data_IF_901091997933
#
_entry.id   IF_901091997933
#
_cell.length_a   1.000
_cell.length_b   1.000
_cell.length_c   1.000
_cell.angle_alpha   90.00
_cell.angle_beta   90.00
_cell.angle_gamma   90.00
#
_symmetry.space_group_name_H-M   'P 1'
#
loop_
_entity.id
_entity.type
_entity.pdbx_description
1 polymer ?
#
# COMPACT_ATOMS: atom_id res chain seq x y z
N UNK A 1 -31.62 3.44 -53.27
CA UNK A 1 -31.66 2.40 -51.67
C UNK A 1 -30.74 2.48 -51.10
N UNK A 2 -31.10 3.36 -49.84
CA UNK A 2 -31.29 2.77 -48.37
C UNK A 2 -29.73 2.28 -47.60
N UNK A 3 -29.88 2.94 -46.42
CA UNK A 3 -30.18 3.89 -45.82
C UNK A 3 -28.50 3.30 -43.89
N UNK A 4 -28.96 4.90 -43.58
CA UNK A 4 -27.80 4.74 -42.47
C UNK A 4 -28.12 3.73 -41.40
N UNK A 5 -26.54 3.27 -40.62
CA UNK A 5 -27.12 3.25 -39.40
C UNK A 5 -25.16 3.08 -38.65
N UNK A 6 -25.26 4.69 -38.18
CA UNK A 6 -24.26 4.74 -37.06
C UNK A 6 -24.79 3.96 -35.81
N UNK A 7 -23.91 2.85 -35.33
CA UNK A 7 -23.91 2.23 -34.14
C UNK A 7 -23.31 3.16 -32.67
N UNK A 8 -23.97 4.05 -31.95
CA UNK A 8 -23.36 4.03 -31.03
C UNK A 8 -23.71 2.85 -29.76
N UNK A 9 -22.90 2.33 -29.30
CA UNK A 9 -23.51 1.40 -28.07
C UNK A 9 -23.14 2.05 -26.65
N UNK A 10 -24.19 1.75 -26.34
CA UNK A 10 -24.15 2.63 -24.85
C UNK A 10 -23.77 1.52 -23.81
N UNK A 11 -22.42 1.74 -23.21
CA UNK A 11 -21.61 1.24 -22.08
C UNK A 11 -22.80 1.45 -21.26
N UNK A 12 -23.51 0.52 -20.64
CA UNK A 12 -24.39 0.49 -19.72
C UNK A 12 -23.34 0.18 -18.37
N UNK A 13 -23.54 1.32 -17.64
CA UNK A 13 -22.85 1.40 -16.14
C UNK A 13 -23.76 0.04 -15.34
N UNK A 14 -23.28 -1.24 -14.55
CA UNK A 14 -23.85 -1.55 -13.61
C UNK A 14 -24.22 -0.86 -12.34
N UNK A 15 -25.73 -0.75 -12.47
CA UNK A 15 -26.36 -0.39 -11.48
C UNK A 15 -26.34 -1.02 -10.05
N UNK A 16 -26.14 -0.41 -8.97
CA UNK A 16 -26.18 -1.05 -7.59
C UNK A 16 -27.41 -1.71 -7.16
N UNK A 17 -27.03 -3.38 -7.42
CA UNK A 17 -27.91 -3.99 -7.05
C UNK A 17 -28.54 -3.38 -5.42
N UNK A 18 -30.24 -2.98 -5.42
CA UNK A 18 -31.01 -3.17 -4.26
C UNK A 18 -31.28 -4.56 -4.02
N UNK A 19 -31.33 -4.66 -2.24
CA UNK A 19 -31.27 -6.00 -2.01
C UNK A 19 -30.12 -6.78 -1.16
N UNK A 20 -29.64 -6.35 -0.31
CA UNK A 20 -29.07 -7.35 0.89
C UNK A 20 -29.98 -8.01 1.86
N UNK A 21 -30.97 -8.48 1.96
CA UNK A 21 -31.56 -9.69 2.65
C UNK A 21 -30.87 -10.36 3.18
N UNK A 22 -29.99 -11.12 4.39
CA UNK A 22 -29.21 -11.42 4.92
C UNK A 22 -29.07 -12.92 5.02
N UNK A 23 -27.57 -13.21 4.54
CA UNK A 23 -27.13 -14.76 4.95
C UNK A 23 -26.19 -14.74 5.35
N UNK A 24 -26.07 -14.93 7.11
CA UNK A 24 -25.17 -15.03 7.90
C UNK A 24 -23.64 -15.63 7.42
N UNK A 25 -22.64 -14.60 6.67
CA UNK A 25 -21.17 -14.77 6.61
C UNK A 25 -20.28 -13.77 7.23
N UNK A 26 -21.18 -12.48 6.98
CA UNK A 26 -21.18 -11.16 7.58
C UNK A 26 -19.94 -10.33 7.51
N UNK A 27 -19.39 -11.16 8.76
CA UNK A 27 -18.19 -10.90 10.19
C UNK A 27 -16.71 -10.47 9.25
N UNK A 28 -16.39 -11.51 8.46
CA UNK A 28 -15.20 -11.27 8.21
C UNK A 28 -14.70 -10.70 6.74
N UNK A 29 -15.91 -10.57 5.82
CA UNK A 29 -15.92 -10.01 4.77
C UNK A 29 -16.03 -8.77 5.22
N UNK A 30 -16.76 -7.84 5.89
CA UNK A 30 -16.75 -6.84 6.20
C UNK A 30 -15.48 -6.10 7.09
N UNK A 31 -14.53 -7.18 8.11
CA UNK A 31 -13.75 -6.60 8.57
C UNK A 31 -12.75 -6.30 7.62
N UNK A 32 -12.54 -7.19 6.05
CA UNK A 32 -11.51 -7.36 5.05
C UNK A 32 -11.57 -6.00 4.16
N UNK A 33 -13.29 -5.98 3.59
CA UNK A 33 -13.40 -4.60 3.31
C UNK A 33 -12.60 -3.48 4.05
N UNK A 34 -13.34 -3.33 5.15
CA UNK A 34 -12.91 -1.92 6.07
C UNK A 34 -11.56 -2.19 6.11
N UNK A 35 -10.61 -3.15 6.48
CA UNK A 35 -9.25 -3.01 6.01
C UNK A 35 -8.53 -2.36 5.24
N UNK A 36 -9.08 -2.95 3.64
CA UNK A 36 -8.48 -2.67 2.47
C UNK A 36 -8.89 -1.52 1.99
N UNK A 37 -9.72 -0.52 2.89
CA UNK A 37 -10.08 0.66 2.57
C UNK A 37 -9.35 1.60 3.14
N UNK A 38 -9.36 1.43 4.50
CA UNK A 38 -8.23 1.91 5.18
C UNK A 38 -6.79 2.00 4.40
N UNK A 39 -6.32 0.44 4.17
CA UNK A 39 -5.34 0.22 3.53
C UNK A 39 -5.10 1.92 2.17
N UNK A 40 -6.34 1.81 1.79
CA UNK A 40 -6.17 2.50 0.47
C UNK A 40 -6.35 3.95 0.74
N UNK A 41 -7.09 4.41 1.39
CA UNK A 41 -6.99 5.91 2.56
C UNK A 41 -5.37 5.81 2.69
N UNK A 42 -4.83 4.87 3.50
CA UNK A 42 -3.23 5.10 4.09
C UNK A 42 -2.45 5.70 2.74
N UNK A 43 -2.81 5.05 1.52
CA UNK A 43 -1.45 5.23 0.06
C UNK A 43 -2.09 6.14 -0.47
N UNK A 44 -3.35 6.74 -0.56
CA UNK A 44 -3.55 7.86 -0.57
C UNK A 44 -3.29 8.88 -0.31
N UNK A 45 -2.35 8.64 1.07
CA UNK A 45 -1.74 10.49 1.32
C UNK A 45 -0.31 10.63 0.95
N UNK A 46 -0.04 8.85 0.71
CA UNK A 46 1.25 8.69 0.45
C UNK A 46 1.87 8.42 -1.09
N UNK A 47 1.22 9.78 -2.00
CA UNK A 47 1.28 9.60 -3.49
C UNK A 47 2.78 9.69 -4.07
N UNK A 48 3.07 9.27 -5.10
CA UNK A 48 4.65 9.47 -5.78
C UNK A 48 5.24 8.02 -5.34
N UNK A 49 4.64 7.03 -4.75
CA UNK A 49 5.20 6.07 -4.54
C UNK A 49 5.04 4.99 -5.96
N UNK A 50 3.88 4.75 -6.19
CA UNK A 50 3.76 3.84 -7.70
C UNK A 50 3.03 4.76 -8.55
N UNK A 51 3.65 5.43 -9.30
CA UNK A 51 2.96 6.21 -9.90
C UNK A 51 1.76 5.79 -11.23
N UNK A 52 2.25 4.22 -11.54
CA UNK A 52 1.60 3.50 -12.58
C UNK A 52 0.76 2.57 -12.44
N UNK A 53 0.89 2.39 -11.05
CA UNK A 53 0.19 1.00 -10.46
C UNK A 53 -1.03 1.36 -8.77
N UNK A 54 -2.34 1.82 -9.32
CA UNK A 54 -2.53 2.21 -8.34
C UNK A 54 -3.00 0.75 -7.58
N UNK A 55 -3.22 -0.15 -8.39
CA UNK A 55 -3.52 -1.21 -7.10
C UNK A 55 -2.43 -1.96 -7.02
N UNK A 56 -0.90 -1.44 -6.88
CA UNK A 56 0.02 -2.60 -6.33
C UNK A 56 -0.31 -2.55 -5.06
N UNK A 57 -0.17 -3.80 -4.59
CA UNK A 57 0.34 -4.07 -3.19
C UNK A 57 0.95 -3.82 -2.07
N UNK A 58 0.85 -3.88 -0.81
CA UNK A 58 1.27 -3.22 0.51
C UNK A 58 3.02 -3.27 0.39
N UNK A 59 2.86 -4.75 -0.23
CA UNK A 59 4.31 -4.96 -0.74
C UNK A 59 5.47 -4.01 -1.92
N UNK A 60 4.82 -3.95 -2.43
CA UNK A 60 5.11 -2.95 -3.60
C UNK A 60 5.65 -1.99 -3.55
N UNK A 61 4.23 -1.60 -2.42
CA UNK A 61 4.59 0.32 -2.15
C UNK A 61 5.24 0.24 -1.00
N UNK A 62 5.59 -0.24 -0.29
CA UNK A 62 6.65 -0.73 0.90
C UNK A 62 8.04 -0.63 0.38
N UNK A 63 8.83 -1.82 -0.76
CA UNK A 63 9.52 -1.40 -1.49
C UNK A 63 10.39 -0.41 -2.04
N UNK A 64 9.32 0.46 -2.75
CA UNK A 64 9.04 1.50 -4.01
C UNK A 64 9.61 2.74 -2.28
N UNK A 65 9.21 2.59 -1.36
CA UNK A 65 9.25 3.29 -0.40
C UNK A 65 11.33 3.40 0.34
N UNK A 66 11.23 1.64 0.62
CA UNK A 66 12.71 1.69 0.81
C UNK A 66 13.66 1.94 -0.87
N UNK A 67 13.05 1.78 -1.99
CA UNK A 67 14.26 2.50 -2.71
C UNK A 67 14.62 3.80 -2.73
N UNK A 68 13.30 4.95 -2.38
CA UNK A 68 13.50 5.98 -2.28
C UNK A 68 13.19 6.59 -1.33
N UNK A 69 14.01 5.96 0.05
CA UNK A 69 14.01 6.38 1.66
C UNK A 69 13.71 7.96 1.85
N UNK A 70 12.63 8.35 2.92
CA UNK A 70 12.62 9.57 3.26
C UNK A 70 11.57 8.93 5.11
N UNK A 71 12.53 9.78 6.25
CA UNK A 71 12.19 9.71 7.06
C UNK A 71 10.76 9.22 7.91
N UNK A 72 10.30 9.95 7.69
CA UNK A 72 9.00 10.43 7.85
C UNK A 72 7.84 9.50 7.50
N UNK A 73 8.19 9.22 5.78
CA UNK A 73 7.50 8.24 5.11
C UNK A 73 7.81 6.73 5.72
N UNK A 74 8.85 6.50 5.97
CA UNK A 74 9.29 4.54 6.70
C UNK A 74 8.84 4.90 7.85
N UNK A 75 8.36 6.33 8.47
CA UNK A 75 8.06 6.12 9.91
C UNK A 75 6.37 5.78 9.71
N UNK A 76 6.30 6.73 8.85
CA UNK A 76 4.03 6.36 8.49
C UNK A 76 4.58 5.09 8.39
N UNK A 77 4.89 4.29 7.68
CA UNK A 77 4.58 2.53 7.33
C UNK A 77 4.95 2.40 8.49
N UNK A 78 6.46 2.24 8.92
CA UNK A 78 6.23 1.33 10.43
C UNK A 78 5.02 1.69 11.54
N UNK A 79 4.06 3.19 11.50
CA UNK A 79 3.59 2.54 12.43
C UNK A 79 1.95 2.22 12.11
N UNK A 80 2.16 2.12 10.54
CA UNK A 80 1.08 1.40 10.04
C UNK A 80 0.86 -0.15 9.30
N UNK A 81 2.04 -0.69 9.37
CA UNK A 81 2.46 -2.36 9.13
C UNK A 81 3.16 -3.20 10.51
N UNK A 82 4.01 -2.27 10.92
CA UNK A 82 4.85 -2.43 12.27
C UNK A 82 6.04 -2.39 11.39
N UNK A 83 6.89 -2.05 12.37
CA UNK A 83 8.72 -1.95 12.06
C UNK A 83 9.45 -3.61 11.62
N UNK A 84 9.06 -4.51 11.95
CA UNK A 84 9.39 -5.88 11.54
C UNK A 84 8.94 -6.01 10.37
N UNK A 85 7.44 -5.64 9.45
CA UNK A 85 7.40 -6.40 8.47
C UNK A 85 8.82 -5.39 7.02
N UNK A 86 8.57 -3.56 7.57
CA UNK A 86 9.44 -3.48 6.76
C UNK A 86 10.89 -3.63 6.76
N UNK A 87 11.37 -4.08 7.89
CA UNK A 87 12.60 -4.91 7.75
C UNK A 87 12.75 -6.02 7.16
N UNK A 88 11.65 -6.76 7.30
CA UNK A 88 11.44 -8.07 5.96
C UNK A 88 11.22 -7.82 4.59
N UNK A 89 11.04 -6.64 4.86
CA UNK A 89 10.72 -6.13 2.60
C UNK A 89 11.76 -5.85 2.30
N UNK A 90 12.71 -5.31 3.18
CA UNK A 90 14.45 -4.56 3.67
C UNK A 90 14.86 -5.76 2.54
N UNK A 91 14.92 -6.68 4.03
CA UNK A 91 16.00 -8.21 3.31
C UNK A 91 15.28 -8.36 2.44
N UNK A 92 14.10 -8.83 2.02
CA UNK A 92 13.90 -9.61 0.47
C UNK A 92 14.48 -8.58 -0.46
N UNK A 93 14.15 -6.90 -0.18
CA UNK A 93 14.81 -6.00 -1.53
C UNK A 93 16.51 -6.58 -1.87
N UNK A 94 16.97 -6.81 -0.74
CA UNK A 94 18.82 -6.91 -0.82
C UNK A 94 18.75 -7.79 -1.56
N UNK A 95 17.97 -8.74 -1.94
CA UNK A 95 18.12 -9.71 -3.40
C UNK A 95 18.36 -9.73 -4.40
N UNK A 96 17.87 -8.74 -4.94
CA UNK A 96 17.95 -8.18 -6.15
C UNK A 96 19.25 -7.45 -6.63
N UNK A 97 20.31 -6.98 -5.70
CA UNK A 97 21.25 -5.91 -5.98
C UNK A 97 21.57 -5.59 -7.38
N UNK A 98 19.99 -4.68 -7.43
CA UNK A 98 20.03 -3.45 -8.38
C UNK A 98 21.20 -2.49 -7.77
N UNK A 99 21.46 -1.12 -8.76
CA UNK A 99 21.93 -0.05 -8.80
C UNK A 99 21.60 0.72 -7.82
N UNK A 100 19.99 0.96 -7.90
CA UNK A 100 18.82 1.53 -6.79
C UNK A 100 19.07 1.10 -5.85
N UNK A 101 18.87 0.01 -5.63
CA UNK A 101 18.65 -0.79 -4.14
C UNK A 101 20.03 -0.55 -3.05
N UNK A 102 21.43 -0.76 -3.68
CA UNK A 102 22.55 -0.55 -3.19
C UNK A 102 23.16 1.60 -3.17
N UNK A 103 22.32 2.31 -3.74
CA UNK A 103 22.42 3.91 -3.28
C UNK A 103 21.71 3.86 -2.70
N UNK A 104 20.44 3.15 -2.12
CA UNK A 104 19.78 3.34 -0.97
C UNK A 104 20.02 2.74 0.42
N UNK A 105 20.63 1.56 0.23
CA UNK A 105 21.13 1.02 1.13
C UNK A 105 21.52 2.01 2.54
N UNK A 106 22.95 2.50 2.91
CA UNK A 106 22.94 3.34 3.80
C UNK A 106 21.98 4.14 4.36
N UNK A 107 21.02 4.96 3.87
CA UNK A 107 20.06 5.69 4.17
C UNK A 107 19.27 4.72 4.84
N UNK A 108 18.16 3.91 3.50
CA UNK A 108 17.09 2.76 4.24
C UNK A 108 17.96 2.15 6.00
N UNK A 109 19.10 1.65 6.02
CA UNK A 109 19.71 1.07 7.38
C UNK A 109 20.07 1.99 8.12
N UNK A 110 20.02 3.36 8.05
CA UNK A 110 20.18 4.64 9.33
C UNK A 110 19.01 4.34 9.72
N UNK A 111 17.90 5.15 8.73
CA UNK A 111 16.12 5.27 9.28
C UNK A 111 15.86 4.17 10.24
N UNK A 112 16.24 2.89 9.73
CA UNK A 112 15.44 1.96 10.43
C UNK A 112 15.84 1.84 11.51
N UNK A 113 17.17 1.96 11.67
CA UNK A 113 18.13 1.99 13.20
C UNK A 113 17.07 3.03 14.19
N UNK A 114 17.20 4.42 13.58
CA UNK A 114 16.49 5.67 14.43
C UNK A 114 15.39 5.20 14.41
N UNK A 115 14.56 4.70 13.61
CA UNK A 115 13.30 4.26 14.10
C UNK A 115 12.96 3.19 15.65
N UNK A 116 13.83 2.13 15.02
CA UNK A 116 13.75 0.81 15.96
C UNK A 116 13.37 1.53 17.52
N UNK A 117 15.43 2.28 17.43
CA UNK A 117 15.66 2.92 18.92
C UNK A 117 14.32 4.37 19.65
N UNK A 118 13.81 4.46 18.62
CA UNK A 118 12.82 5.55 18.78
C UNK A 118 11.79 4.80 19.29
N UNK A 119 11.46 3.24 19.12
CA UNK A 119 10.21 2.60 19.75
C UNK A 119 10.51 2.06 20.49
N UNK A 120 11.89 1.44 21.01
CA UNK A 120 12.41 1.44 22.25
C UNK A 120 12.07 2.39 23.55
N UNK A 121 12.96 3.61 23.60
CA UNK A 121 12.79 4.58 23.81
C UNK A 121 11.04 5.11 24.34
N UNK A 122 10.18 4.64 23.30
CA UNK A 122 8.66 4.92 23.89
C UNK A 122 8.09 3.88 24.89
N UNK A 123 8.75 2.75 24.41
CA UNK A 123 8.02 1.24 24.98
C UNK A 123 8.60 1.62 26.84
N UNK A 124 9.90 2.16 26.49
CA UNK A 124 10.34 2.26 28.19
C UNK A 124 9.10 3.50 28.99
N UNK A 125 8.45 4.24 28.39
CA UNK A 125 8.28 5.20 28.78
C UNK A 125 6.57 5.51 29.13
N UNK A 126 6.10 4.09 28.62
CA UNK A 126 5.18 3.36 28.98
C UNK A 126 4.91 2.73 29.99
#
# INVERSE_FOLDING_TARGET
>A
MEKSLTSDVPVRLPQPNQGYRGLHLGGLTSKLALMAMLRREFWQRHRGLVWSNPDADDSARIRAALVRPRFRRLLDIALEFGLERVQSEWELLQGDKTFEIERARLSVERILTNIEKGFAIAAIRN
#
